data_IF_829097872784
#
_entry.id   IF_829097872784
#
_cell.length_a   1.000
_cell.length_b   1.000
_cell.length_c   1.000
_cell.angle_alpha   90.00
_cell.angle_beta   90.00
_cell.angle_gamma   90.00
#
_symmetry.space_group_name_H-M   'P 1'
#
loop_
_entity.id
_entity.type
_entity.pdbx_description
1 polymer ?
#
# COMPACT_ATOMS: atom_id res chain seq x y z
N UNK A 1 -8.69 -25.36 3.67
CA UNK A 1 -8.42 -23.80 4.31
C UNK A 1 -6.62 -23.29 4.33
N UNK A 2 -6.78 -22.85 3.54
CA UNK A 2 -4.86 -21.90 3.79
C UNK A 2 -5.26 -21.63 5.21
N UNK A 3 -3.63 -22.02 5.45
CA UNK A 3 -3.22 -22.39 7.07
C UNK A 3 -2.88 -20.92 7.32
N UNK A 4 -3.36 -19.68 8.27
CA UNK A 4 -3.05 -19.09 9.40
C UNK A 4 -2.53 -18.47 9.87
N UNK A 5 -1.03 -17.79 9.99
CA UNK A 5 0.23 -17.45 10.71
C UNK A 5 -0.65 -16.48 11.31
N UNK A 6 -0.64 -16.37 12.52
CA UNK A 6 -0.69 -15.61 13.58
C UNK A 6 0.53 -14.70 13.91
N UNK A 7 0.69 -13.69 13.57
CA UNK A 7 2.20 -12.83 13.76
C UNK A 7 1.71 -11.77 14.82
N UNK A 8 2.56 -11.88 15.85
CA UNK A 8 2.10 -10.22 16.59
C UNK A 8 3.90 -8.75 16.25
N UNK A 9 3.81 -8.18 16.01
CA UNK A 9 4.77 -7.22 15.78
C UNK A 9 4.73 -6.32 17.19
N UNK A 10 6.01 -5.95 17.58
CA UNK A 10 6.48 -5.44 19.04
C UNK A 10 7.31 -4.14 18.60
N UNK A 11 6.79 -2.54 18.23
CA UNK A 11 7.12 -1.61 18.23
C UNK A 11 8.46 -1.28 19.14
N UNK A 12 8.10 -1.64 20.33
CA UNK A 12 9.16 -1.53 21.22
C UNK A 12 10.94 -2.61 20.90
N UNK A 13 10.11 -3.66 20.90
CA UNK A 13 11.33 -4.52 21.23
C UNK A 13 11.75 -5.77 19.79
N UNK A 14 10.49 -5.64 18.95
CA UNK A 14 11.15 -6.17 17.68
C UNK A 14 12.32 -5.60 16.55
N UNK A 15 13.25 -6.30 16.05
CA UNK A 15 14.31 -6.17 15.29
C UNK A 15 13.92 -5.24 13.96
N UNK A 16 14.70 -3.78 14.10
CA UNK A 16 14.31 -2.86 12.89
C UNK A 16 15.75 -3.19 12.14
N UNK A 17 15.71 -3.37 10.67
CA UNK A 17 16.52 -3.33 10.14
C UNK A 17 17.54 -2.27 10.29
N UNK A 18 18.78 -2.05 10.84
CA UNK A 18 19.53 -1.31 10.66
C UNK A 18 19.86 0.43 10.10
N UNK A 19 19.19 -0.13 8.11
CA UNK A 19 19.08 1.42 7.64
C UNK A 19 18.27 1.94 7.94
N UNK A 20 17.45 1.43 8.28
CA UNK A 20 16.14 2.28 8.44
C UNK A 20 15.68 2.81 9.77
N UNK A 21 16.66 1.74 10.95
CA UNK A 21 16.71 2.37 12.58
C UNK A 21 17.16 4.01 12.42
N UNK A 22 16.45 4.85 13.55
CA UNK A 22 16.64 6.16 13.76
C UNK A 22 16.08 6.25 15.49
N UNK A 23 16.80 7.02 16.20
CA UNK A 23 17.27 6.64 17.71
C UNK A 23 15.23 7.74 18.34
N UNK A 24 15.38 8.86 17.18
CA UNK A 24 14.26 9.67 17.51
C UNK A 24 12.69 8.68 17.00
N UNK A 25 13.02 7.90 16.64
CA UNK A 25 11.62 6.98 15.91
C UNK A 25 11.45 5.83 17.08
N UNK A 26 12.43 5.46 17.92
CA UNK A 26 12.42 4.68 18.87
C UNK A 26 11.38 4.68 20.01
N UNK A 27 10.19 3.78 20.13
CA UNK A 27 9.54 3.87 20.88
C UNK A 27 10.48 3.80 22.93
N UNK A 28 11.54 3.18 23.01
CA UNK A 28 12.05 2.92 23.64
C UNK A 28 12.57 3.99 24.53
N UNK A 29 12.75 5.04 23.79
CA UNK A 29 13.69 6.37 24.05
C UNK A 29 12.63 7.30 23.44
N UNK A 30 12.15 7.42 23.04
CA UNK A 30 10.78 8.57 22.95
C UNK A 30 9.76 8.63 24.05
N UNK A 31 9.83 9.86 24.75
CA UNK A 31 8.43 10.52 24.96
C UNK A 31 8.13 11.50 24.76
N UNK A 32 6.63 11.63 25.12
CA UNK A 32 5.03 12.19 24.21
C UNK A 32 5.86 13.67 25.43
N UNK A 33 5.54 14.58 24.23
CA UNK A 33 5.34 15.79 25.15
C UNK A 33 4.01 16.15 25.51
N UNK A 34 2.87 16.16 24.49
CA UNK A 34 1.95 16.39 24.54
C UNK A 34 1.31 15.48 25.40
N UNK A 35 1.18 14.06 25.55
CA UNK A 35 0.63 12.65 25.92
C UNK A 35 1.15 11.98 27.29
N UNK A 36 2.16 12.95 27.55
CA UNK A 36 3.46 12.36 28.58
C UNK A 36 3.66 10.75 28.20
N UNK A 37 3.08 9.86 27.18
CA UNK A 37 3.06 8.44 26.31
C UNK A 37 4.72 8.30 26.72
N UNK A 38 5.16 6.97 26.72
CA UNK A 38 6.60 6.20 26.47
C UNK A 38 7.04 7.06 27.63
N UNK A 39 8.21 6.69 27.97
CA UNK A 39 9.45 5.27 26.99
C UNK A 39 8.60 4.44 26.99
N UNK A 40 8.15 3.18 26.06
CA UNK A 40 7.79 2.00 26.33
C UNK A 40 8.64 0.82 26.81
N UNK A 41 8.97 0.19 28.16
CA UNK A 41 9.96 -0.32 28.91
C UNK A 41 9.45 -1.79 28.76
N UNK A 42 10.20 -3.09 28.99
CA UNK A 42 9.81 -4.08 29.22
C UNK A 42 8.43 -4.56 29.67
N UNK A 43 7.68 -5.41 29.16
CA UNK A 43 6.53 -5.67 29.71
C UNK A 43 4.97 -4.35 29.37
N UNK A 44 5.64 -3.44 28.87
CA UNK A 44 4.59 -2.34 28.40
C UNK A 44 3.29 -2.46 27.82
N UNK A 45 2.51 -3.66 27.62
CA UNK A 45 1.61 -3.94 26.91
C UNK A 45 0.97 -4.79 28.42
N UNK A 46 1.25 -4.52 28.89
CA UNK A 46 0.40 -5.53 30.42
C UNK A 46 0.92 -5.46 31.46
N UNK A 47 1.75 -3.98 31.80
CA UNK A 47 2.05 -3.62 32.82
C UNK A 47 0.87 -2.78 33.73
N UNK A 48 1.00 -2.29 34.86
CA UNK A 48 -0.16 -1.60 36.14
C UNK A 48 -0.73 -0.23 35.32
N UNK A 49 0.00 -0.22 33.68
CA UNK A 49 0.02 1.08 32.97
C UNK A 49 -1.15 0.62 32.30
N UNK A 50 -0.94 -0.55 31.74
CA UNK A 50 -2.07 -0.87 30.33
C UNK A 50 -3.59 -1.01 30.07
N UNK A 51 -3.82 -0.49 31.27
CA UNK A 51 -5.22 -0.70 31.36
C UNK A 51 -6.12 -1.68 31.68
N UNK A 52 -5.46 -2.40 31.77
CA UNK A 52 -5.97 -3.62 32.70
C UNK A 52 -6.52 -3.35 33.63
N UNK A 53 -8.24 -3.41 34.02
CA UNK A 53 -8.54 -3.22 34.92
C UNK A 53 -8.10 -4.41 36.02
N UNK A 54 -7.54 -4.08 37.15
CA UNK A 54 -7.72 -4.74 38.57
C UNK A 54 -9.14 -4.09 38.96
N UNK A 55 -9.84 -5.34 39.34
CA UNK A 55 -10.90 -4.76 40.48
C UNK A 55 -10.90 -4.86 41.57
N UNK A 56 -9.82 -3.46 42.03
CA UNK A 56 -9.90 -2.99 43.24
C UNK A 56 -11.07 -3.00 43.94
N UNK A 57 -11.74 -3.64 45.06
CA UNK A 57 -12.75 -3.10 45.99
C UNK A 57 -12.20 -1.95 46.66
N UNK A 58 -13.16 -1.02 47.31
CA UNK A 58 -12.96 0.29 47.70
C UNK A 58 -12.13 1.53 47.51
N UNK A 59 -12.73 2.41 47.17
CA UNK A 59 -13.26 3.90 47.42
C UNK A 59 -11.49 4.44 47.52
N UNK A 60 -10.94 4.35 46.09
CA UNK A 60 -10.51 5.64 45.94
C UNK A 60 -10.41 6.31 44.44
N UNK A 61 -11.41 7.48 44.39
CA UNK A 61 -11.78 8.12 42.83
C UNK A 61 -10.64 8.71 42.59
N UNK A 62 -8.88 8.21 42.64
CA UNK A 62 -8.15 9.19 41.47
C UNK A 62 -8.32 8.23 40.22
N UNK A 63 -8.76 9.57 39.11
CA UNK A 63 -9.25 8.79 37.88
C UNK A 63 -7.55 7.93 37.89
N UNK A 64 -7.91 6.80 37.07
CA UNK A 64 -6.60 6.07 36.51
C UNK A 64 -6.23 6.66 34.86
N UNK A 65 -4.95 7.03 35.33
CA UNK A 65 -4.18 7.80 34.19
C UNK A 65 -3.88 6.48 32.87
N UNK A 66 -5.18 6.07 32.31
CA UNK A 66 -5.25 4.68 31.81
C UNK A 66 -4.67 4.96 30.26
N UNK A 67 -3.76 4.30 29.51
CA UNK A 67 -3.30 4.68 28.18
C UNK A 67 -4.05 3.73 27.47
N UNK A 68 -5.02 4.09 26.77
CA UNK A 68 -5.74 3.15 26.18
C UNK A 68 -4.67 2.57 25.31
N UNK A 69 -4.81 1.18 25.14
CA UNK A 69 -3.97 0.21 24.44
C UNK A 69 -4.93 -0.09 23.08
N UNK A 70 -4.50 0.08 22.08
CA UNK A 70 -5.25 -0.60 21.22
C UNK A 70 -4.34 -1.59 20.26
N UNK A 71 -5.26 -2.85 19.42
CA UNK A 71 -4.56 -3.80 18.55
C UNK A 71 -5.26 -3.25 17.17
N UNK A 72 -4.58 -3.77 16.02
CA UNK A 72 -4.83 -3.83 14.83
C UNK A 72 -4.49 -4.67 14.46
N UNK A 73 -5.73 -5.78 13.69
CA UNK A 73 -5.41 -6.53 13.07
C UNK A 73 -5.20 -6.50 11.74
N UNK A 74 -4.26 -6.63 10.93
CA UNK A 74 -4.07 -6.90 9.57
C UNK A 74 -4.00 -7.87 8.80
N UNK A 75 -5.39 -8.94 8.58
CA UNK A 75 -5.10 -10.16 7.43
C UNK A 75 -4.29 -10.05 6.30
N UNK A 76 -3.32 -10.02 6.25
CA UNK A 76 -2.62 -10.18 4.95
C UNK A 76 -2.72 -11.82 4.07
N UNK A 77 -2.92 -11.41 2.81
CA UNK A 77 -2.99 -12.51 1.93
C UNK A 77 -2.18 -12.63 0.85
N UNK A 78 -1.41 -13.07 -0.05
CA UNK A 78 0.00 -12.89 -1.00
C UNK A 78 -0.54 -13.91 -1.72
N UNK A 79 -0.67 -13.69 -2.87
CA UNK A 79 -0.47 -14.87 -4.58
C UNK A 79 0.27 -14.18 -5.23
N UNK A 80 1.31 -15.17 -5.43
CA UNK A 80 1.90 -15.14 -6.76
C UNK A 80 1.94 -16.32 -8.06
N UNK A 81 1.71 -16.35 -8.57
CA UNK A 81 1.34 -17.55 -9.58
C UNK A 81 2.01 -17.73 -10.74
N UNK A 82 3.64 -17.88 -10.47
CA UNK A 82 4.88 -17.61 -11.32
C UNK A 82 5.54 -19.21 -10.97
N UNK A 83 5.82 -19.93 -11.85
CA UNK A 83 6.06 -21.58 -11.74
C UNK A 83 7.12 -21.13 -11.15
N UNK A 84 7.96 -22.02 -10.02
CA UNK A 84 9.41 -21.80 -9.70
C UNK A 84 9.33 -20.71 -8.55
N UNK A 85 9.02 -19.78 -8.81
CA UNK A 85 9.06 -18.72 -7.54
C UNK A 85 8.16 -18.12 -6.88
N UNK A 86 6.97 -18.51 -6.59
CA UNK A 86 5.44 -18.57 -5.69
C UNK A 86 6.07 -18.69 -4.48
N UNK A 87 6.71 -19.38 -3.75
CA UNK A 87 6.56 -19.00 -2.21
C UNK A 87 7.65 -18.28 -2.11
N UNK A 88 8.87 -18.71 -2.75
CA UNK A 88 10.01 -16.97 -2.88
C UNK A 88 9.97 -16.24 -2.52
N UNK A 89 8.63 -15.31 -3.40
CA UNK A 89 7.96 -14.31 -3.80
C UNK A 89 7.01 -14.10 -2.73
N UNK A 90 6.16 -15.13 -2.46
CA UNK A 90 5.50 -14.78 -1.37
C UNK A 90 5.90 -14.12 0.13
N UNK A 91 6.47 -15.42 0.73
CA UNK A 91 7.42 -15.70 1.60
C UNK A 91 8.10 -13.82 1.29
N UNK A 92 8.53 -13.18 0.72
CA UNK A 92 9.66 -11.95 0.55
C UNK A 92 8.42 -10.79 0.80
N UNK A 93 7.50 -10.94 0.12
CA UNK A 93 6.31 -10.01 0.30
C UNK A 93 5.83 -9.97 1.37
N UNK A 94 5.72 -10.79 2.46
CA UNK A 94 5.17 -11.12 3.65
C UNK A 94 5.96 -10.74 4.76
N UNK A 95 7.64 -10.73 4.83
CA UNK A 95 8.77 -10.14 5.17
C UNK A 95 8.50 -8.58 5.42
N UNK A 96 8.81 -7.87 3.95
CA UNK A 96 8.14 -6.44 3.53
C UNK A 96 7.20 -6.29 4.10
N UNK A 97 6.00 -6.51 4.17
CA UNK A 97 4.97 -5.91 4.76
C UNK A 97 4.99 -5.94 6.42
N UNK A 98 5.31 -7.09 6.99
CA UNK A 98 6.38 -7.06 8.24
C UNK A 98 6.70 -6.18 8.84
N UNK A 99 7.62 -5.81 7.96
CA UNK A 99 9.21 -4.57 8.32
C UNK A 99 8.28 -3.15 7.68
N UNK A 100 7.46 -3.18 7.17
CA UNK A 100 6.78 -1.75 6.76
C UNK A 100 5.42 -1.94 8.19
N UNK A 101 5.02 -2.89 8.42
CA UNK A 101 4.10 -2.62 9.85
C UNK A 101 4.91 -2.16 10.37
N UNK A 102 6.34 -2.33 11.22
CA UNK A 102 7.18 -2.81 11.90
C UNK A 102 7.26 -1.19 12.32
N UNK A 103 7.94 -0.37 11.26
CA UNK A 103 8.65 1.08 10.68
C UNK A 103 7.79 1.54 11.10
N UNK A 104 6.19 1.38 10.79
CA UNK A 104 5.41 2.59 10.21
C UNK A 104 4.60 3.01 12.01
N UNK A 105 4.39 1.66 12.34
CA UNK A 105 4.11 1.77 14.00
C UNK A 105 4.76 2.79 14.78
N UNK A 106 6.30 2.16 14.71
CA UNK A 106 6.70 3.02 15.67
C UNK A 106 7.02 4.15 15.37
N UNK A 107 7.12 4.69 13.68
CA UNK A 107 7.32 6.24 13.45
C UNK A 107 5.86 6.92 13.82
N UNK A 108 4.47 6.19 14.04
CA UNK A 108 2.98 6.53 14.47
C UNK A 108 3.13 6.95 15.78
N UNK A 109 3.76 5.87 16.76
CA UNK A 109 3.98 6.38 18.06
C UNK A 109 4.90 7.63 18.46
N UNK A 110 6.42 7.94 17.99
CA UNK A 110 7.51 8.21 17.84
C UNK A 110 6.48 10.03 17.40
N UNK A 111 5.68 10.15 16.50
CA UNK A 111 5.10 11.24 15.84
C UNK A 111 3.84 12.06 16.60
N UNK A 112 3.43 10.77 17.36
CA UNK A 112 1.95 10.99 18.36
C UNK A 112 1.92 12.38 18.67
N UNK A 113 2.70 13.69 18.84
CA UNK A 113 2.63 14.93 19.22
C UNK A 113 2.44 15.98 17.98
N UNK A 114 2.55 15.26 17.14
CA UNK A 114 2.26 15.97 15.48
C UNK A 114 0.96 15.98 15.31
N UNK A 115 0.49 14.06 15.70
CA UNK A 115 -1.14 14.68 14.93
C UNK A 115 -1.89 14.58 15.79
N UNK A 116 -1.86 14.10 17.33
CA UNK A 116 -2.69 13.57 18.37
C UNK A 116 -3.71 14.87 18.55
N UNK A 117 -2.97 15.90 18.29
CA UNK A 117 -4.32 17.09 18.24
C UNK A 117 -4.60 17.75 16.82
N UNK A 118 -4.85 17.13 15.99
CA UNK A 118 -5.34 17.42 14.69
C UNK A 118 -6.84 16.72 14.98
N UNK A 119 -7.64 17.77 14.14
CA UNK A 119 -9.08 17.37 13.49
C UNK A 119 -8.85 17.19 12.44
N UNK A 120 -10.27 15.93 12.19
CA UNK A 120 -10.39 16.13 10.87
C UNK A 120 -10.36 16.82 9.63
N UNK A 121 -10.63 17.89 9.65
CA UNK A 121 -10.48 19.11 8.94
C UNK A 121 -8.77 19.64 8.52
N UNK A 122 -7.76 19.47 9.50
CA UNK A 122 -6.44 19.45 9.21
C UNK A 122 -5.46 18.13 8.36
N UNK A 123 -6.31 17.54 8.84
CA UNK A 123 -6.41 15.65 8.65
C UNK A 123 -6.64 16.07 6.85
N UNK A 124 -7.18 16.53 6.38
CA UNK A 124 -7.35 16.16 4.79
C UNK A 124 -7.30 17.50 4.42
N UNK A 125 -7.04 18.42 4.93
CA UNK A 125 -5.65 19.73 4.26
C UNK A 125 -4.82 19.04 3.82
N UNK A 126 -4.13 18.01 5.33
CA UNK A 126 -2.50 17.47 4.94
C UNK A 126 -2.51 16.47 4.26
N UNK A 127 -3.81 15.48 3.76
CA UNK A 127 -3.41 14.81 2.94
C UNK A 127 -3.72 15.02 1.44
N UNK A 128 -4.34 16.42 1.34
CA UNK A 128 -4.59 17.29 -0.25
C UNK A 128 -3.11 17.66 -0.44
N UNK A 129 -2.52 18.34 0.35
CA UNK A 129 -1.17 19.20 0.17
C UNK A 129 -0.24 17.66 -0.17
N UNK A 130 -0.12 16.46 0.75
CA UNK A 130 0.83 15.53 0.45
C UNK A 130 0.49 14.74 -0.68
N UNK A 131 -1.18 14.54 -0.65
CA UNK A 131 -1.15 14.40 -2.59
C UNK A 131 -0.41 15.14 -3.75
N UNK A 132 -0.83 16.07 -3.04
CA UNK A 132 -0.40 17.56 -4.37
C UNK A 132 1.19 17.59 -4.27
N UNK A 133 2.07 17.06 -3.07
CA UNK A 133 3.81 17.39 -3.19
C UNK A 133 4.29 16.08 -4.14
N UNK A 134 3.32 14.97 -3.86
CA UNK A 134 3.78 12.91 -4.18
C UNK A 134 3.96 13.43 -5.94
N UNK A 135 2.79 14.32 -6.25
CA UNK A 135 2.38 13.94 -7.83
C UNK A 135 3.10 14.93 -8.77
N UNK A 136 3.53 16.23 -7.84
CA UNK A 136 4.29 17.22 -8.57
C UNK A 136 5.55 16.57 -8.73
N UNK A 137 6.50 15.68 -7.55
CA UNK A 137 7.39 15.01 -7.68
C UNK A 137 7.68 13.31 -8.82
N UNK A 138 6.78 13.12 -8.81
CA UNK A 138 6.50 12.21 -9.75
C UNK A 138 6.17 12.73 -10.95
N UNK A 139 5.63 13.75 -11.35
CA UNK A 139 5.60 14.41 -12.47
C UNK A 139 6.89 14.70 -13.09
N UNK A 140 7.96 15.54 -12.08
CA UNK A 140 9.23 15.60 -12.42
C UNK A 140 10.15 15.05 -13.01
N UNK A 141 9.75 13.59 -12.39
CA UNK A 141 10.77 12.81 -12.49
C UNK A 141 10.77 11.76 -14.11
N UNK A 142 10.08 12.65 -15.08
CA UNK A 142 9.68 12.41 -16.63
C UNK A 142 10.73 13.06 -16.96
N UNK A 143 11.70 12.83 -17.74
CA UNK A 143 12.44 13.09 -18.54
C UNK A 143 12.24 14.31 -19.47
N UNK A 144 12.66 15.46 -19.71
CA UNK A 144 12.63 16.30 -20.64
C UNK A 144 13.59 15.81 -21.29
N UNK A 145 13.31 14.90 -22.16
CA UNK A 145 13.93 15.27 -23.49
C UNK A 145 14.09 16.47 -24.07
N UNK A 146 15.75 17.11 -24.54
CA UNK A 146 15.01 18.05 -25.88
C UNK A 146 14.51 17.52 -27.09
N UNK A 147 14.24 18.30 -27.81
CA UNK A 147 13.34 18.01 -28.73
C UNK A 147 14.21 17.36 -30.26
N UNK A 148 14.94 16.25 -30.09
CA UNK A 148 15.50 15.30 -31.10
C UNK A 148 14.30 14.94 -32.06
N UNK A 149 14.39 15.94 -33.40
CA UNK A 149 13.70 15.30 -34.41
C UNK A 149 13.94 14.49 -34.80
N UNK A 150 13.75 12.90 -35.00
CA UNK A 150 13.51 12.06 -35.79
C UNK A 150 12.66 10.43 -35.19
N UNK A 151 11.67 10.58 -36.45
CA UNK A 151 10.78 9.36 -35.94
C UNK A 151 11.39 7.90 -36.43
N UNK A 152 11.30 6.88 -35.29
CA UNK A 152 11.79 6.38 -36.29
C UNK A 152 10.28 5.38 -36.39
N UNK A 153 10.07 4.86 -37.72
CA UNK A 153 8.84 4.01 -37.94
C UNK A 153 9.25 2.80 -37.64
N UNK A 154 8.16 2.07 -37.12
CA UNK A 154 7.68 0.60 -36.96
C UNK A 154 7.94 -0.45 -38.75
N UNK A 155 8.44 -1.33 -38.58
CA UNK A 155 8.11 -2.07 -39.67
C UNK A 155 8.13 -3.71 -39.24
N UNK A 156 6.50 -4.39 -39.30
CA UNK A 156 7.23 -5.98 -39.53
C UNK A 156 5.81 -6.18 -39.98
N UNK A 157 6.09 -6.34 -41.32
CA UNK A 157 5.33 -6.62 -42.69
C UNK A 157 6.06 -7.65 -42.89
N UNK A 158 5.03 -8.68 -42.43
CA UNK A 158 4.98 -10.50 -42.41
C UNK A 158 4.78 -10.25 -44.48
N UNK A 159 6.07 -11.18 -44.95
CA UNK A 159 5.80 -11.48 -46.59
C UNK A 159 5.62 -12.69 -46.13
N UNK A 160 3.95 -12.78 -47.46
CA UNK A 160 3.28 -13.78 -47.74
C UNK A 160 4.17 -14.37 -48.73
N UNK A 161 4.07 -15.54 -49.26
CA UNK A 161 4.66 -15.86 -50.24
C UNK A 161 4.16 -17.40 -51.16
N UNK A 162 3.78 -17.57 -52.25
CA UNK A 162 2.93 -18.71 -53.06
C UNK A 162 3.32 -19.82 -52.86
N UNK A 163 2.30 -21.03 -52.71
CA UNK A 163 2.68 -21.92 -53.04
C UNK A 163 1.08 -22.98 -53.00
N UNK A 164 0.68 -23.21 -54.21
CA UNK A 164 -0.37 -24.24 -54.25
C UNK A 164 -0.02 -25.84 -54.81
N UNK A 165 -0.43 -26.55 -54.20
CA UNK A 165 -1.60 -27.91 -55.10
C UNK A 165 -2.67 -28.32 -54.71
N UNK A 166 -3.58 -28.93 -55.34
CA UNK A 166 -4.96 -28.91 -55.22
C UNK A 166 -5.23 -30.34 -54.53
N UNK A 167 -6.01 -30.27 -53.56
CA UNK A 167 -7.73 -31.21 -53.96
C UNK A 167 -8.53 -31.50 -53.00
N UNK A 168 -10.12 -31.47 -53.20
CA UNK A 168 -11.19 -32.26 -52.10
C UNK A 168 -11.88 -30.94 -51.98
N UNK A 169 -12.99 -30.86 -52.61
CA UNK A 169 -14.44 -31.63 -52.42
C UNK A 169 -15.26 -30.91 -51.42
N UNK A 170 -16.07 -30.23 -52.06
CA UNK A 170 -17.78 -29.72 -52.00
C UNK A 170 -18.54 -29.13 -50.57
N UNK A 171 -19.90 -28.21 -51.07
CA UNK A 171 -21.07 -27.96 -50.48
C UNK A 171 -20.42 -27.07 -49.32
N UNK A 172 -21.18 -25.88 -48.61
CA UNK A 172 -22.09 -24.95 -49.28
C UNK A 172 -22.31 -23.89 -48.18
N UNK A 173 -23.11 -22.64 -48.34
CA UNK A 173 -23.90 -22.42 -49.75
C UNK A 173 -23.91 -20.26 -49.48
N UNK A 174 -24.74 -19.56 -50.07
CA UNK A 174 -24.18 -18.31 -50.30
C UNK A 174 -25.52 -17.25 -49.54
N UNK A 175 -25.50 -16.12 -49.47
CA UNK A 175 -26.26 -15.06 -49.34
C UNK A 175 -26.43 -14.70 -47.55
N UNK A 176 -26.53 -13.34 -47.44
CA UNK A 176 -26.32 -12.30 -48.02
C UNK A 176 -26.29 -10.83 -47.54
N UNK A 177 -25.27 -9.71 -48.50
CA UNK A 177 -25.72 -8.49 -48.65
C UNK A 177 -26.18 -7.67 -47.71
N UNK A 178 -25.13 -6.39 -47.38
CA UNK A 178 -25.84 -4.65 -46.59
C UNK A 178 -24.39 -3.92 -46.10
N UNK A 179 -24.67 -3.05 -46.80
CA UNK A 179 -23.19 -1.76 -47.56
C UNK A 179 -23.75 -0.06 -46.54
N UNK A 180 -22.79 0.15 -46.45
CA UNK A 180 -22.73 1.36 -46.09
C UNK A 180 -23.40 2.19 -44.31
N UNK A 181 -22.82 2.96 -44.04
CA UNK A 181 -22.02 4.24 -44.34
C UNK A 181 -21.01 4.77 -43.33
N UNK A 182 -20.28 5.85 -43.61
CA UNK A 182 -19.21 6.33 -42.19
C UNK A 182 -20.10 7.66 -41.82
N UNK A 183 -20.41 7.66 -40.34
CA UNK A 183 -20.59 8.63 -39.37
C UNK A 183 -19.12 8.42 -38.14
N UNK A 184 -18.16 9.10 -38.03
CA UNK A 184 -17.40 9.36 -36.98
C UNK A 184 -17.45 10.05 -35.77
N UNK A 185 -17.16 9.30 -34.05
CA UNK A 185 -16.88 10.58 -33.32
C UNK A 185 -16.15 9.61 -32.54
N UNK A 186 -15.52 10.53 -32.19
CA UNK A 186 -13.67 10.15 -31.16
C UNK A 186 -13.83 10.34 -29.63
N UNK A 187 -14.32 9.34 -29.13
CA UNK A 187 -14.66 9.18 -27.60
C UNK A 187 -13.25 9.98 -27.36
N UNK A 188 -13.30 10.91 -26.51
CA UNK A 188 -12.44 11.76 -25.84
C UNK A 188 -11.07 10.95 -24.59
N UNK A 189 -10.21 11.20 -24.14
CA UNK A 189 -9.79 10.78 -23.32
C UNK A 189 -10.32 10.74 -21.95
N UNK A 190 -11.00 10.16 -21.25
CA UNK A 190 -11.58 10.07 -19.57
C UNK A 190 -10.29 9.71 -18.87
N UNK A 191 -9.62 10.98 -18.17
CA UNK A 191 -8.65 10.28 -17.14
C UNK A 191 -9.29 9.46 -16.17
N UNK A 192 -8.13 8.46 -16.04
CA UNK A 192 -8.50 7.55 -15.01
C UNK A 192 -8.21 7.96 -13.76
N UNK A 193 -9.94 7.79 -13.07
CA UNK A 193 -10.28 7.90 -11.55
C UNK A 193 -9.02 7.69 -10.89
N UNK A 194 -8.30 8.48 -10.11
CA UNK A 194 -7.43 7.76 -8.77
C UNK A 194 -7.89 6.81 -8.10
N UNK A 195 -7.70 5.34 -8.44
CA UNK A 195 -8.11 4.07 -6.85
C UNK A 195 -7.22 4.70 -6.07
N UNK A 196 -7.78 5.34 -4.74
CA UNK A 196 -6.70 5.26 -3.48
C UNK A 196 -6.56 3.76 -3.60
N UNK A 197 -5.21 2.96 -3.57
CA UNK A 197 -4.55 2.04 -2.73
C UNK A 197 -5.05 1.19 -1.01
N UNK A 198 -5.59 2.28 -0.49
CA UNK A 198 -5.85 2.17 0.99
C UNK A 198 -7.63 2.45 1.10
N UNK A 199 -8.60 1.45 1.02
CA UNK A 199 -9.67 1.88 1.23
C UNK A 199 -9.64 1.58 3.30
N UNK A 200 -9.83 2.34 3.87
CA UNK A 200 -10.20 1.98 5.48
C UNK A 200 -11.70 2.01 5.56
N UNK A 201 -12.20 1.64 6.33
CA UNK A 201 -13.66 0.69 6.46
C UNK A 201 -14.06 0.87 8.16
#
# INVERSE_FOLDING_TARGET
MPELIVDFIDIAYDEVNPRHYKEEEDPRYFKSHVTARGPLVEGWRGGPNSGVYEATTEETWLEPQMQPIMCSYKLVSVSFEVWGLQSRVEDFVHKCIRDVLLLGHRQAFAWIDEWVSMDMAAVRAYEADMIGKTNQKVGKSGHEHPPSSSSPTSPLTVKEKDGVPQVGDTIGDEVGVGAALLSGEAPSPTSPRAKSWFSWS
#
